data_IF_521388907925
#
_entry.id   IF_521388907925
#
_cell.length_a   1.000
_cell.length_b   1.000
_cell.length_c   1.000
_cell.angle_alpha   90.00
_cell.angle_beta   90.00
_cell.angle_gamma   90.00
#
_symmetry.space_group_name_H-M   'P 1'
#
loop_
_entity.id
_entity.type
_entity.pdbx_description
1 polymer ?
#
# COMPACT_ATOMS: atom_id res chain seq x y z
N UNK A 1 6.28 -6.20 0.99
CA UNK A 1 5.44 -6.49 -0.65
C UNK A 1 5.89 -4.84 -0.70
N UNK A 2 5.74 -4.83 -2.73
CA UNK A 2 6.11 -4.09 -3.31
C UNK A 2 5.03 -3.01 -3.55
N UNK A 3 5.60 -1.72 -2.78
CA UNK A 3 4.35 -0.60 -3.45
C UNK A 3 4.22 -0.60 -4.86
N UNK A 4 3.42 -0.16 -5.40
CA UNK A 4 3.30 -0.16 -7.17
C UNK A 4 2.31 0.75 -7.33
N UNK A 5 2.91 1.32 -8.44
CA UNK A 5 2.22 2.70 -8.64
C UNK A 5 0.67 2.10 -9.25
N UNK A 6 0.16 3.08 -9.04
CA UNK A 6 -1.47 2.97 -9.42
C UNK A 6 -2.01 3.03 -10.83
N UNK A 7 -2.80 1.92 -10.85
CA UNK A 7 -2.85 1.64 -12.63
C UNK A 7 -3.55 2.58 -13.09
N UNK A 8 -3.36 2.83 -14.43
CA UNK A 8 -4.24 4.40 -15.39
C UNK A 8 -5.69 4.09 -15.07
N UNK A 9 -5.99 5.55 -15.48
CA UNK A 9 -5.76 6.92 -15.31
C UNK A 9 -4.89 7.64 -14.44
N UNK A 10 -4.95 7.03 -13.08
CA UNK A 10 -4.46 7.34 -12.00
C UNK A 10 -2.80 7.13 -11.58
N UNK A 11 -1.66 6.71 -12.64
CA UNK A 11 -0.21 7.08 -12.63
C UNK A 11 0.18 7.69 -12.56
N UNK A 12 1.15 7.87 -11.66
CA UNK A 12 2.48 9.25 -10.76
C UNK A 12 0.94 9.70 -10.08
N UNK A 13 -0.35 9.33 -9.96
CA UNK A 13 -1.34 10.32 -9.16
C UNK A 13 -1.61 9.54 -7.55
N UNK A 14 -0.97 7.98 -7.74
CA UNK A 14 -1.79 7.12 -6.48
C UNK A 14 -0.49 5.63 -6.38
N UNK A 15 -0.55 5.34 -5.58
CA UNK A 15 0.22 4.11 -5.44
C UNK A 15 -0.70 2.76 -4.26
N UNK A 16 -0.41 1.59 -4.51
CA UNK A 16 -1.17 0.72 -4.23
C UNK A 16 -0.24 0.19 -3.01
N UNK A 17 -0.45 -0.16 -1.83
CA UNK A 17 -0.10 -0.67 -0.75
C UNK A 17 -0.55 -1.90 -0.51
N UNK A 18 -0.01 -2.71 -0.37
CA UNK A 18 -0.45 -4.31 -0.10
C UNK A 18 0.39 -4.43 1.67
N UNK A 19 0.01 -4.85 2.53
CA UNK A 19 0.56 -5.32 3.81
C UNK A 19 1.03 -6.56 3.09
N UNK A 20 2.38 -7.80 3.74
CA UNK A 20 2.35 -9.01 3.52
C UNK A 20 1.47 -9.76 4.12
N UNK A 21 1.20 -10.84 3.45
CA UNK A 21 0.23 -11.99 4.01
C UNK A 21 -1.31 -11.16 4.00
N UNK A 22 -1.71 -10.39 4.00
CA UNK A 22 -3.09 -9.53 3.52
C UNK A 22 -3.80 -10.57 2.16
N UNK A 23 -5.32 -10.85 2.79
CA UNK A 23 -5.37 -12.10 2.03
C UNK A 23 -6.40 -11.49 1.15
N UNK A 24 -6.45 -10.04 0.82
CA UNK A 24 -7.56 -9.07 -0.34
C UNK A 24 -6.88 -8.62 -0.99
N UNK A 25 -5.53 -8.31 -1.04
CA UNK A 25 -4.27 -7.34 -1.83
C UNK A 25 -3.47 -8.67 -2.25
N UNK A 26 -3.26 -9.86 -1.97
CA UNK A 26 -2.91 -10.80 -2.22
C UNK A 26 -3.14 -12.58 -2.21
N UNK A 27 -2.21 -13.22 -2.19
CA UNK A 27 -2.66 -15.03 -2.21
C UNK A 27 -2.16 -14.98 -0.64
N UNK A 28 -2.46 -13.99 0.23
CA UNK A 28 -1.92 -14.35 1.61
C UNK A 28 -2.99 -14.53 2.36
N UNK A 29 -3.33 -15.21 3.90
CA UNK A 29 -3.97 -15.56 4.33
C UNK A 29 -3.95 -15.55 5.77
N UNK A 30 -3.28 -14.28 6.21
CA UNK A 30 -3.74 -13.60 7.56
C UNK A 30 -4.16 -12.05 7.43
N UNK A 31 -5.46 -12.22 8.51
CA UNK A 31 -6.64 -11.50 8.39
C UNK A 31 -6.32 -9.98 9.37
N UNK A 32 -5.38 -10.46 9.72
CA UNK A 32 -4.71 -9.43 10.73
C UNK A 32 -3.80 -8.45 9.58
N UNK A 33 -3.55 -8.87 8.30
CA UNK A 33 -2.09 -7.99 7.96
C UNK A 33 -3.23 -7.09 6.95
N UNK A 34 -4.61 -7.19 6.87
CA UNK A 34 -5.50 -6.43 6.06
C UNK A 34 -6.44 -5.38 6.84
N UNK A 35 -5.92 -5.88 7.93
CA UNK A 35 -6.52 -4.62 9.05
C UNK A 35 -5.52 -3.75 10.09
N UNK A 36 -4.22 -3.90 9.80
CA UNK A 36 -3.19 -3.36 10.29
C UNK A 36 -2.25 -2.99 9.81
N UNK A 37 -2.62 -1.95 8.86
CA UNK A 37 -1.66 -1.39 7.61
C UNK A 37 -1.00 -0.24 8.70
N UNK A 38 -1.66 0.37 9.65
CA UNK A 38 -1.34 1.65 10.49
C UNK A 38 0.47 0.88 11.61
N UNK A 39 0.07 -0.60 11.72
CA UNK A 39 1.00 -0.98 12.58
C UNK A 39 2.62 -1.00 11.59
N UNK A 40 2.31 -0.73 10.36
CA UNK A 40 3.75 -1.21 9.24
C UNK A 40 4.07 0.18 8.79
N UNK A 41 5.54 -0.55 8.50
CA UNK A 41 6.65 0.81 7.37
C UNK A 41 5.55 1.40 6.52
N UNK A 42 3.99 0.95 5.96
CA UNK A 42 3.58 1.71 4.99
C UNK A 42 2.95 2.56 5.07
N UNK A 43 2.98 3.26 6.05
CA UNK A 43 2.15 4.59 6.74
C UNK A 43 3.12 5.69 6.55
N UNK A 44 4.44 5.22 6.33
CA UNK A 44 5.27 6.33 5.96
C UNK A 44 6.15 6.31 4.86
N UNK A 45 5.43 5.11 3.75
CA UNK A 45 5.50 5.16 2.31
C UNK A 45 4.52 6.29 1.98
N UNK A 46 3.25 5.89 2.20
CA UNK A 46 1.84 6.55 2.17
C UNK A 46 2.35 8.49 2.24
N UNK A 47 3.32 8.82 3.14
CA UNK A 47 3.37 10.31 3.29
C UNK A 47 4.45 10.54 2.93
N UNK A 48 5.59 9.48 2.60
CA UNK A 48 6.38 10.17 1.87
C UNK A 48 6.26 10.50 -0.14
N UNK A 49 5.26 9.63 -0.10
CA UNK A 49 4.53 9.77 -2.07
C UNK A 49 3.66 10.73 -1.99
N UNK A 50 2.62 11.41 -0.97
CA UNK A 50 1.82 12.25 -0.96
C UNK A 50 2.54 13.73 -0.48
N UNK A 51 4.01 13.42 -0.04
CA UNK A 51 5.00 14.34 0.46
C UNK A 51 5.75 15.02 -0.87
N UNK A 52 5.80 14.10 -1.83
CA UNK A 52 6.77 14.19 -3.47
C UNK A 52 5.45 14.84 -4.48
N UNK A 53 4.53 14.83 -3.96
CA UNK A 53 3.55 15.52 -4.94
C UNK A 53 3.30 16.75 -4.73
N UNK A 54 3.46 17.51 -3.62
CA UNK A 54 3.61 18.84 -3.01
C UNK A 54 4.70 19.45 -3.83
#
# INVERSE_FOLDING_TARGET
KPVSIAMMPFAGKGIDLCNDGDPICSQGRNPFAHTSYEKTPLVGQAAGFVSSLL
#
